data_IF_767711912490
#
_entry.id   IF_767711912490
#
_cell.length_a   1.000
_cell.length_b   1.000
_cell.length_c   1.000
_cell.angle_alpha   90.00
_cell.angle_beta   90.00
_cell.angle_gamma   90.00
#
_symmetry.space_group_name_H-M   'P 1'
#
loop_
_entity.id
_entity.type
_entity.pdbx_description
1 polymer ?
#
# COMPACT_ATOMS: atom_id res chain seq x y z
N UNK A 1 13.84 -3.19 12.15
CA UNK A 1 13.00 -1.90 12.28
C UNK A 1 11.59 -2.49 12.15
N UNK A 2 10.67 -1.83 13.40
CA UNK A 2 9.35 -2.20 13.80
C UNK A 2 9.19 -0.47 13.49
N UNK A 3 7.56 -0.71 12.69
CA UNK A 3 6.82 0.92 12.37
C UNK A 3 6.10 0.42 12.75
N UNK A 4 5.21 2.01 13.50
CA UNK A 4 4.03 1.76 13.51
C UNK A 4 3.06 2.99 12.95
N UNK A 5 1.84 2.56 12.29
CA UNK A 5 0.85 2.98 11.28
C UNK A 5 0.43 4.35 11.92
N UNK A 6 0.41 5.58 12.07
CA UNK A 6 -0.30 6.49 12.92
C UNK A 6 -0.92 7.73 11.30
N UNK A 7 -2.14 7.43 11.59
CA UNK A 7 -2.54 9.14 10.69
C UNK A 7 -2.45 10.52 11.46
N UNK A 8 -2.05 11.32 10.68
CA UNK A 8 -2.03 12.45 10.77
C UNK A 8 -2.12 13.34 9.67
N UNK A 9 -3.33 14.58 10.34
CA UNK A 9 -3.60 15.28 9.57
C UNK A 9 -2.68 17.12 9.48
N UNK A 10 -3.20 17.50 8.28
CA UNK A 10 -2.43 18.85 8.23
C UNK A 10 -3.22 20.32 8.16
N UNK A 11 -3.05 21.23 8.79
CA UNK A 11 -3.82 22.56 7.93
C UNK A 11 -3.56 23.40 7.09
N UNK A 12 -3.93 24.08 6.67
CA UNK A 12 -4.52 24.63 5.68
C UNK A 12 -3.18 25.11 4.98
N UNK A 13 -2.16 25.26 5.92
CA UNK A 13 -0.67 25.80 5.92
C UNK A 13 0.78 24.35 5.59
N UNK A 14 -0.29 23.37 5.57
CA UNK A 14 0.48 22.13 5.54
C UNK A 14 1.58 21.91 6.52
N UNK A 15 1.36 22.33 7.52
CA UNK A 15 1.65 22.05 8.96
C UNK A 15 0.61 20.69 9.77
N UNK A 16 1.53 19.97 10.34
CA UNK A 16 0.95 18.65 11.48
C UNK A 16 0.28 19.99 12.37
N UNK A 17 -1.24 19.61 12.62
CA UNK A 17 -2.53 19.83 13.28
C UNK A 17 -1.95 19.36 14.83
N UNK A 18 -1.10 18.17 14.97
CA UNK A 18 -0.20 17.49 16.63
C UNK A 18 0.45 16.74 15.86
N UNK A 19 1.57 16.44 16.66
CA UNK A 19 2.72 15.92 16.83
C UNK A 19 2.32 14.83 17.95
N UNK A 20 2.77 13.01 17.23
CA UNK A 20 2.52 12.58 18.04
C UNK A 20 3.40 11.99 19.16
N UNK A 21 3.11 11.44 20.19
CA UNK A 21 3.84 11.52 21.75
C UNK A 21 5.18 10.26 21.19
N UNK A 22 6.27 10.49 20.95
CA UNK A 22 7.19 9.19 20.57
C UNK A 22 8.03 9.11 22.51
N UNK A 23 8.51 8.13 22.15
CA UNK A 23 9.26 7.92 23.54
C UNK A 23 10.38 8.20 23.63
N UNK A 24 10.67 8.35 25.04
CA UNK A 24 11.91 9.26 25.40
C UNK A 24 13.23 8.40 24.53
N UNK A 25 14.34 9.76 24.45
CA UNK A 25 15.54 8.92 24.31
C UNK A 25 15.89 7.68 23.01
N UNK A 26 14.85 7.77 22.15
CA UNK A 26 15.00 7.42 20.90
C UNK A 26 15.38 7.95 19.97
N UNK A 27 16.28 7.03 18.56
CA UNK A 27 16.11 7.57 17.11
C UNK A 27 15.22 7.08 16.54
N UNK A 28 14.34 7.65 15.27
CA UNK A 28 13.53 7.65 14.57
C UNK A 28 14.34 7.63 13.21
N UNK A 29 13.69 7.25 12.37
CA UNK A 29 13.54 7.12 11.02
C UNK A 29 12.21 7.67 10.56
N UNK A 30 11.57 8.96 9.95
CA UNK A 30 10.20 9.00 9.94
C UNK A 30 10.19 8.72 8.27
N UNK A 31 8.72 8.39 7.51
CA UNK A 31 8.72 8.23 6.05
C UNK A 31 7.05 8.59 5.67
N UNK A 32 6.75 9.50 5.54
CA UNK A 32 5.32 10.31 4.96
C UNK A 32 4.88 10.42 3.76
N UNK A 33 3.22 9.57 3.80
CA UNK A 33 3.11 8.84 2.64
C UNK A 33 1.07 9.99 2.67
N UNK A 34 1.62 10.55 1.44
CA UNK A 34 0.58 11.25 1.66
C UNK A 34 -0.86 10.81 0.73
N UNK A 35 -2.18 10.80 2.16
CA UNK A 35 -3.19 9.75 1.12
C UNK A 35 -3.24 10.56 0.23
N UNK A 36 -3.79 10.46 -0.91
CA UNK A 36 -4.04 11.07 -2.08
C UNK A 36 -5.71 11.41 -1.55
N UNK A 37 -6.08 12.25 -1.45
CA UNK A 37 -7.61 12.70 -1.66
C UNK A 37 -8.36 12.10 -2.46
N UNK A 38 -9.58 11.44 -2.10
CA UNK A 38 -10.20 10.92 -3.43
C UNK A 38 -10.30 11.02 -4.91
N UNK A 39 -9.73 11.28 -5.59
CA UNK A 39 -9.14 11.82 -6.56
C UNK A 39 -10.07 9.99 -7.26
N UNK A 40 -11.49 10.43 -7.30
CA UNK A 40 -12.09 9.78 -8.00
C UNK A 40 -11.04 9.27 -9.77
N UNK A 41 -9.91 8.33 -9.62
CA UNK A 41 -8.95 8.52 -10.69
C UNK A 41 -9.85 7.22 -10.96
N UNK A 42 -11.12 7.69 -12.00
CA UNK A 42 -11.23 7.20 -13.26
C UNK A 42 -10.01 7.07 -14.11
N UNK A 43 -9.04 6.37 -13.98
CA UNK A 43 -7.49 5.34 -14.26
C UNK A 43 -8.73 4.32 -14.42
N UNK A 44 -9.17 4.11 -16.08
CA UNK A 44 -10.29 2.91 -16.57
C UNK A 44 -9.24 1.90 -15.89
N UNK A 45 -10.45 0.80 -15.14
CA UNK A 45 -9.82 0.27 -14.73
C UNK A 45 -9.20 -0.82 -15.38
N UNK A 46 -7.98 -1.80 -15.50
CA UNK A 46 -7.43 -2.40 -16.03
C UNK A 46 -8.41 -4.07 -15.55
N UNK A 47 -9.52 -4.05 -16.34
CA UNK A 47 -10.01 -5.36 -16.46
C UNK A 47 -9.53 -6.24 -17.41
N UNK A 48 -9.25 -7.40 -16.75
CA UNK A 48 -8.88 -8.86 -17.34
C UNK A 48 -9.67 -8.76 -18.53
N UNK A 49 -9.13 -9.84 -19.79
CA UNK A 49 -10.39 -9.90 -20.86
C UNK A 49 -11.02 -10.46 -20.61
N UNK A 50 -12.44 -10.16 -21.21
CA UNK A 50 -13.53 -10.56 -20.91
C UNK A 50 -13.49 -12.31 -20.50
N UNK A 51 -12.79 -13.02 -21.13
CA UNK A 51 -12.32 -14.39 -21.23
C UNK A 51 -11.96 -15.03 -19.36
N UNK A 52 -11.38 -14.29 -19.10
CA UNK A 52 -10.79 -14.13 -18.15
C UNK A 52 -11.39 -13.77 -16.62
N UNK A 53 -12.22 -13.22 -17.00
CA UNK A 53 -13.12 -12.56 -15.24
C UNK A 53 -13.47 -13.74 -15.14
N UNK A 54 -13.35 -13.64 -14.03
CA UNK A 54 -13.85 -14.97 -13.02
C UNK A 54 -13.73 -16.31 -13.33
N UNK A 55 -12.65 -16.53 -14.21
CA UNK A 55 -11.80 -17.51 -14.40
C UNK A 55 -10.71 -17.91 -13.44
N UNK A 56 -10.58 -17.35 -12.77
CA UNK A 56 -9.67 -17.41 -11.48
C UNK A 56 -10.19 -17.71 -9.88
N UNK A 57 -10.14 -18.52 -9.25
CA UNK A 57 -10.77 -18.54 -7.97
C UNK A 57 -9.36 -18.82 -6.85
N UNK A 58 -10.03 -17.96 -5.58
CA UNK A 58 -8.56 -17.92 -5.00
C UNK A 58 -9.31 -19.05 -3.63
N UNK A 59 -8.30 -20.03 -3.45
CA UNK A 59 -9.09 -21.20 -2.50
C UNK A 59 -8.52 -20.95 -1.19
N UNK A 60 -7.57 -19.96 -0.62
CA UNK A 60 -6.80 -19.51 0.62
C UNK A 60 -6.34 -18.11 0.76
N UNK A 61 -5.31 -17.84 1.86
CA UNK A 61 -5.07 -16.25 2.00
C UNK A 61 -3.57 -16.40 1.06
N UNK A 62 -3.29 -15.88 -0.11
CA UNK A 62 -2.13 -15.20 -0.59
C UNK A 62 -1.06 -14.79 -0.16
N UNK A 63 -0.15 -15.18 0.80
CA UNK A 63 0.37 -14.60 1.50
C UNK A 63 2.47 -14.83 1.04
N UNK A 64 2.27 -15.57 -0.12
CA UNK A 64 3.54 -15.97 -0.51
C UNK A 64 3.28 -16.56 -2.07
N UNK A 65 3.71 -15.73 -3.07
CA UNK A 65 4.07 -16.64 -4.67
C UNK A 65 5.09 -17.98 -4.68
N UNK A 66 4.52 -18.62 -5.82
CA UNK A 66 5.61 -19.40 -6.08
C UNK A 66 7.01 -18.79 -6.74
N UNK A 67 8.52 -19.46 -6.14
CA UNK A 67 9.65 -19.17 -6.56
C UNK A 67 9.69 -18.81 -7.87
N UNK A 68 10.76 -17.76 -8.56
CA UNK A 68 10.93 -17.60 -9.95
C UNK A 68 11.51 -18.93 -10.62
N UNK A 69 11.98 -19.73 -10.48
CA UNK A 69 11.95 -20.99 -10.82
C UNK A 69 11.05 -21.81 -11.62
N UNK A 70 10.30 -21.68 -10.54
CA UNK A 70 8.73 -22.65 -10.90
C UNK A 70 8.12 -21.65 -11.96
N UNK A 71 8.26 -20.46 -12.77
CA UNK A 71 7.51 -19.85 -13.65
C UNK A 71 8.01 -20.25 -14.68
N UNK A 72 7.29 -20.79 -15.78
CA UNK A 72 7.78 -21.26 -17.14
C UNK A 72 7.64 -19.92 -18.17
N UNK A 73 8.65 -19.12 -17.85
CA UNK A 73 9.03 -17.88 -18.87
C UNK A 73 9.87 -18.31 -20.08
N UNK A 74 9.82 -17.85 -20.98
CA UNK A 74 10.03 -18.20 -22.33
C UNK A 74 11.76 -17.54 -22.09
N UNK A 75 12.68 -17.69 -22.58
CA UNK A 75 14.02 -17.35 -22.13
C UNK A 75 14.36 -16.73 -23.41
#
# INVERSE_FOLDING_TARGET
MYAERLMLETDAQGRLRSLPRLPPNRRFEAIFLAEDEERVKTVGLRHPHPDLVGSLTVLGDVMESAPLAAWDLPT
#
